data_IF_561165289022
#
_entry.id   IF_561165289022
#
_cell.length_a   1.000
_cell.length_b   1.000
_cell.length_c   1.000
_cell.angle_alpha   90.00
_cell.angle_beta   90.00
_cell.angle_gamma   90.00
#
_symmetry.space_group_name_H-M   'P 1'
#
loop_
_entity.id
_entity.type
_entity.pdbx_description
1 polymer ?
#
# COMPACT_ATOMS: atom_id res chain seq x y z
N UNK A 1 32.40 -4.82 -8.52
CA UNK A 1 31.42 -4.13 -9.23
C UNK A 1 31.07 -3.03 -8.91
N UNK A 2 31.03 -1.67 -8.90
CA UNK A 2 30.89 -0.80 -8.15
C UNK A 2 29.05 -0.75 -8.93
N UNK A 3 28.42 -0.51 -7.42
CA UNK A 3 26.95 0.00 -7.16
C UNK A 3 27.20 1.25 -7.68
N UNK A 4 26.28 1.79 -8.56
CA UNK A 4 26.20 2.93 -8.63
C UNK A 4 25.48 3.51 -8.00
N UNK A 5 25.98 3.95 -6.82
CA UNK A 5 25.27 5.05 -5.68
C UNK A 5 25.20 6.97 -6.41
N UNK A 6 23.40 6.10 -7.90
CA UNK A 6 23.10 7.65 -7.70
C UNK A 6 22.92 8.60 -6.98
N UNK A 7 23.59 9.42 -7.11
CA UNK A 7 24.17 10.91 -6.16
C UNK A 7 22.51 11.54 -6.26
N UNK A 8 21.71 11.58 -5.34
CA UNK A 8 20.63 11.95 -4.87
C UNK A 8 20.42 13.29 -5.58
N UNK A 9 20.18 14.28 -6.68
CA UNK A 9 20.24 15.38 -6.91
C UNK A 9 19.14 16.05 -6.50
N UNK A 10 18.10 15.64 -6.10
CA UNK A 10 16.61 16.94 -5.13
C UNK A 10 17.61 16.87 -3.27
N UNK A 11 16.97 18.04 -2.89
CA UNK A 11 17.64 18.12 -1.96
C UNK A 11 15.60 17.90 -0.57
N UNK A 12 14.69 16.88 -1.75
CA UNK A 12 13.87 16.96 -1.40
C UNK A 12 13.70 14.97 -0.88
N UNK A 13 12.91 14.93 0.04
CA UNK A 13 12.48 13.58 0.99
C UNK A 13 12.89 12.27 0.12
N UNK A 14 13.03 11.01 0.64
CA UNK A 14 13.27 9.62 0.27
C UNK A 14 11.49 9.89 -0.01
N UNK A 15 11.04 9.05 -1.73
CA UNK A 15 10.13 8.30 -1.13
C UNK A 15 10.02 6.76 -1.09
N UNK A 16 8.95 6.57 0.27
CA UNK A 16 9.17 4.87 1.00
C UNK A 16 7.57 4.48 -0.46
N UNK A 17 8.02 3.15 -0.56
CA UNK A 17 6.85 2.37 -1.94
C UNK A 17 6.65 1.25 -0.72
N UNK A 18 5.50 1.09 -0.84
CA UNK A 18 4.78 -0.17 -0.06
C UNK A 18 3.72 -0.66 -0.57
N UNK A 19 4.23 -2.57 -0.67
CA UNK A 19 3.32 -2.64 -1.86
C UNK A 19 2.43 -3.42 -0.70
N UNK A 20 1.27 -3.69 -1.55
CA UNK A 20 0.21 -4.37 -1.30
C UNK A 20 -0.06 -5.94 -0.61
N UNK A 21 -1.00 -6.59 0.27
CA UNK A 21 -1.18 -8.08 0.78
C UNK A 21 -0.73 -8.92 -0.65
N UNK A 22 -0.36 -9.78 -0.10
CA UNK A 22 1.00 -11.04 -1.26
C UNK A 22 2.03 -10.05 -2.27
N UNK A 23 2.48 -9.36 -2.29
CA UNK A 23 2.99 -8.82 -2.70
C UNK A 23 4.29 -8.69 -2.42
N UNK A 24 5.56 -7.85 -2.64
CA UNK A 24 6.96 -7.52 -2.22
C UNK A 24 7.04 -6.10 -2.99
N UNK A 25 8.10 -5.01 -2.59
CA UNK A 25 8.90 -4.25 -3.36
C UNK A 25 9.25 -4.77 -4.21
N UNK A 26 10.08 -6.11 -3.89
CA UNK A 26 10.57 -6.46 -5.75
C UNK A 26 9.80 -6.29 -6.62
N UNK A 27 8.24 -6.94 -6.23
CA UNK A 27 7.52 -7.44 -7.45
C UNK A 27 6.49 -6.36 -7.90
N UNK A 28 6.02 -5.53 -7.12
CA UNK A 28 5.48 -4.34 -6.79
C UNK A 28 6.11 -2.91 -7.83
N UNK A 29 6.92 -2.96 -7.36
CA UNK A 29 7.97 -1.68 -7.85
C UNK A 29 8.58 -1.64 -8.61
N UNK A 30 9.78 -2.57 -8.33
CA UNK A 30 10.99 -3.07 -9.18
C UNK A 30 10.80 -3.77 -10.29
N UNK A 31 10.11 -5.11 -10.37
CA UNK A 31 10.00 -6.00 -11.89
C UNK A 31 8.98 -4.97 -12.65
N UNK A 32 7.83 -4.55 -11.98
CA UNK A 32 7.61 -3.22 -12.99
C UNK A 32 7.99 -2.23 -13.73
N UNK A 33 9.38 -1.72 -13.22
CA UNK A 33 9.62 -0.85 -13.69
C UNK A 33 9.76 1.14 -12.81
N UNK A 34 8.80 0.71 -11.97
CA UNK A 34 8.13 1.98 -11.41
C UNK A 34 8.73 2.72 -10.62
N UNK A 35 9.60 2.03 -9.96
CA UNK A 35 10.82 2.44 -8.88
C UNK A 35 12.04 2.84 -9.89
N UNK A 36 12.15 2.44 -10.89
CA UNK A 36 13.67 3.17 -11.60
C UNK A 36 12.67 4.48 -12.15
N UNK A 37 11.71 4.76 -12.88
CA UNK A 37 11.23 5.65 -13.14
C UNK A 37 11.03 6.73 -12.73
N UNK A 38 10.87 6.78 -11.26
CA UNK A 38 11.38 7.41 -10.23
C UNK A 38 12.65 8.03 -9.65
N UNK A 39 13.35 7.20 -9.81
CA UNK A 39 14.46 7.35 -9.36
C UNK A 39 15.72 8.04 -10.74
N UNK A 40 14.62 7.79 -11.82
CA UNK A 40 15.19 8.80 -13.17
C UNK A 40 14.72 10.09 -13.04
N UNK A 41 13.91 10.90 -12.05
CA UNK A 41 13.90 12.03 -11.76
C UNK A 41 13.89 12.81 -10.60
N UNK A 42 15.30 11.75 -10.22
CA UNK A 42 16.33 12.21 -9.52
C UNK A 42 15.96 11.61 -7.80
N UNK A 43 14.83 10.95 -7.56
CA UNK A 43 14.37 11.25 -6.21
C UNK A 43 14.97 9.56 -5.91
N UNK A 44 15.49 9.86 -4.06
CA UNK A 44 15.59 8.80 -3.74
C UNK A 44 14.67 7.41 -3.04
N UNK A 45 14.50 6.48 -3.63
CA UNK A 45 13.43 5.22 -3.52
C UNK A 45 14.18 4.73 -2.36
N UNK A 46 12.87 4.36 -1.39
CA UNK A 46 13.07 3.55 -0.41
C UNK A 46 12.25 2.56 -0.03
N UNK A 47 12.33 1.14 -1.11
CA UNK A 47 11.54 -0.27 -0.82
C UNK A 47 11.25 -0.94 0.84
N UNK A 48 9.98 -0.73 1.08
CA UNK A 48 9.51 -1.78 2.44
C UNK A 48 8.89 -2.98 2.37
N UNK A 49 9.52 -4.20 2.89
CA UNK A 49 8.83 -5.06 3.21
C UNK A 49 7.88 -5.65 4.04
N UNK A 50 6.57 -5.30 3.98
CA UNK A 50 5.19 -5.46 5.64
C UNK A 50 6.14 -6.25 5.85
N UNK A 51 6.28 -6.96 7.13
CA UNK A 51 5.79 -8.67 7.88
C UNK A 51 4.87 -9.27 7.05
N UNK A 52 5.66 -10.52 7.21
CA UNK A 52 4.87 -11.71 6.31
C UNK A 52 5.20 -11.67 4.72
N UNK A 53 5.87 -10.41 4.38
CA UNK A 53 6.15 -10.33 2.41
C UNK A 53 7.50 -10.43 2.31
N UNK A 54 7.35 -10.81 1.04
CA UNK A 54 9.27 -10.72 0.25
C UNK A 54 10.53 -10.71 1.03
N UNK A 55 10.95 -9.62 1.27
CA UNK A 55 12.26 -10.28 2.19
C UNK A 55 12.02 -10.55 3.92
N UNK A 56 11.05 -9.73 4.44
CA UNK A 56 10.83 -9.89 5.55
C UNK A 56 10.53 -11.03 6.16
N UNK A 57 10.59 -11.52 7.76
CA UNK A 57 10.52 -12.52 8.39
C UNK A 57 8.92 -12.57 7.98
N UNK A 58 8.31 -13.61 8.17
CA UNK A 58 7.01 -14.53 7.43
C UNK A 58 6.31 -15.12 9.07
N UNK A 59 6.41 -14.77 10.17
CA UNK A 59 5.77 -15.63 11.57
C UNK A 59 4.22 -16.07 11.23
N UNK A 60 3.65 -17.45 11.25
CA UNK A 60 2.75 -17.85 11.60
C UNK A 60 1.26 -17.25 11.96
N UNK A 61 1.62 -16.34 13.65
CA UNK A 61 0.97 -15.94 14.54
C UNK A 61 0.30 -14.90 13.76
N UNK A 62 -1.08 -14.46 14.17
CA UNK A 62 -1.79 -13.24 13.81
C UNK A 62 -1.61 -12.42 14.71
N UNK A 63 -0.90 -12.51 15.90
CA UNK A 63 -0.83 -11.67 16.76
C UNK A 63 0.74 -10.55 16.68
N UNK A 64 1.41 -11.02 15.93
CA UNK A 64 3.08 -10.52 15.13
C UNK A 64 2.57 -9.60 14.49
N UNK A 65 1.20 -9.33 14.05
CA UNK A 65 1.07 -8.90 12.69
C UNK A 65 -0.21 -7.07 13.00
N UNK A 66 0.11 -7.22 14.67
CA UNK A 66 -1.11 -5.82 15.13
C UNK A 66 -0.33 -4.89 14.41
N UNK A 67 0.69 -4.52 14.28
CA UNK A 67 1.48 -3.17 13.61
C UNK A 67 2.42 -3.61 12.82
N UNK A 68 1.26 -3.62 11.15
CA UNK A 68 2.29 -3.49 10.13
C UNK A 68 2.64 -1.82 9.94
N UNK A 69 2.74 -0.86 10.08
CA UNK A 69 3.30 0.75 10.30
C UNK A 69 4.90 0.66 10.99
N UNK A 70 5.40 -0.60 11.82
CA UNK A 70 5.81 -0.08 12.33
C UNK A 70 7.53 -0.27 11.50
N UNK A 71 7.89 -0.83 10.32
CA UNK A 71 9.00 -0.60 9.46
C UNK A 71 8.89 0.87 8.94
N UNK A 72 7.79 1.27 8.54
CA UNK A 72 7.43 2.29 7.61
C UNK A 72 7.86 3.58 8.36
N UNK A 73 7.55 3.76 9.89
CA UNK A 73 8.16 4.86 10.96
C UNK A 73 9.44 4.36 11.55
N UNK A 74 9.91 3.64 11.00
CA UNK A 74 11.50 3.21 11.69
C UNK A 74 12.21 4.03 10.26
N UNK A 75 11.41 3.12 8.75
CA UNK A 75 12.25 4.03 7.64
C UNK A 75 12.24 5.08 7.58
N UNK A 76 11.53 6.33 8.39
CA UNK A 76 11.30 7.63 7.96
C UNK A 76 12.56 7.99 9.27
N UNK A 77 12.59 7.12 10.36
CA UNK A 77 13.45 8.15 11.28
C UNK A 77 12.43 9.79 11.83
N UNK A 78 13.61 10.44 12.13
CA UNK A 78 12.61 11.65 12.53
C UNK A 78 12.52 12.65 11.57
N UNK A 79 12.84 12.38 10.47
CA UNK A 79 12.53 13.08 9.14
C UNK A 79 11.34 13.03 8.24
N UNK A 80 10.82 14.29 7.63
CA UNK A 80 9.95 14.11 7.04
C UNK A 80 10.22 13.27 5.41
N UNK A 81 9.14 12.58 5.16
CA UNK A 81 9.23 11.47 3.95
C UNK A 81 8.10 12.09 2.91
N UNK A 82 8.14 11.28 1.73
CA UNK A 82 7.12 11.13 0.96
C UNK A 82 7.05 9.29 1.09
N UNK A 83 5.57 9.35 0.35
CA UNK A 83 5.30 7.69 0.47
C UNK A 83 4.27 7.42 -0.88
N UNK A 84 4.37 6.07 -1.36
CA UNK A 84 3.30 5.50 -1.91
C UNK A 84 3.01 4.24 -1.58
N UNK A 85 1.44 3.99 -1.71
CA UNK A 85 1.57 2.88 -0.80
C UNK A 85 -0.11 1.87 -1.53
N UNK A 86 0.15 0.82 -2.06
CA UNK A 86 -0.83 0.13 -2.59
C UNK A 86 -1.77 -0.84 -2.04
N UNK A 87 -2.89 -0.35 -1.70
CA UNK A 87 -4.00 -1.30 -0.49
C UNK A 87 -3.49 -1.92 0.55
N UNK A 88 -3.01 -2.69 1.10
CA UNK A 88 -2.43 -2.78 2.26
C UNK A 88 -1.33 -2.10 2.41
N UNK A 89 -0.59 -1.99 2.19
CA UNK A 89 0.21 -0.96 2.20
C UNK A 89 0.10 0.22 2.03
N UNK A 90 -0.99 0.74 1.31
CA UNK A 90 -1.76 2.37 1.61
C UNK A 90 -2.21 2.59 3.25
N UNK A 91 -3.17 0.85 3.74
CA UNK A 91 -3.35 0.89 5.14
C UNK A 91 -2.73 1.36 6.04
N UNK A 92 -1.39 0.67 5.58
CA UNK A 92 -0.17 0.75 6.59
C UNK A 92 0.34 2.25 6.26
N UNK A 93 0.62 2.97 5.35
CA UNK A 93 0.70 4.47 5.82
C UNK A 93 -0.45 5.00 6.70
N UNK A 94 -1.51 4.82 6.65
CA UNK A 94 -2.69 5.40 7.16
C UNK A 94 -2.33 5.50 8.73
N UNK A 95 -1.97 4.06 8.68
CA UNK A 95 -1.98 3.40 10.36
C UNK A 95 -1.01 4.32 10.68
N UNK A 96 0.25 4.55 10.06
CA UNK A 96 1.90 5.02 10.45
C UNK A 96 2.06 7.12 10.48
N UNK A 97 0.71 7.26 9.69
CA UNK A 97 -0.24 8.33 10.02
C UNK A 97 -0.81 8.84 10.79
N UNK A 98 -1.35 7.65 10.98
CA UNK A 98 -2.49 8.10 12.71
C UNK A 98 -1.71 8.22 13.59
N UNK A 99 -0.38 7.60 13.79
CA UNK A 99 0.59 7.89 15.06
C UNK A 99 1.19 8.81 15.06
N UNK A 100 1.82 9.18 13.40
CA UNK A 100 2.36 10.48 13.44
C UNK A 100 2.36 11.04 12.22
N UNK A 101 1.15 11.74 12.77
CA UNK A 101 0.41 13.12 11.90
C UNK A 101 1.24 13.66 10.56
N UNK A 102 2.12 14.31 10.91
CA UNK A 102 3.22 15.33 10.23
C UNK A 102 4.52 14.24 9.76
N UNK A 103 4.35 13.05 9.82
CA UNK A 103 5.84 12.15 9.33
C UNK A 103 6.00 12.27 7.67
N UNK A 104 4.70 12.36 6.93
CA UNK A 104 4.66 11.97 5.52
C UNK A 104 4.74 13.72 4.96
N UNK A 105 5.45 14.37 4.27
CA UNK A 105 5.00 15.61 3.52
C UNK A 105 3.88 15.19 2.12
N UNK A 106 4.20 14.52 1.29
CA UNK A 106 3.28 13.65 0.42
C UNK A 106 2.66 12.73 0.44
N UNK A 107 2.01 11.96 0.40
CA UNK A 107 1.16 10.23 0.73
C UNK A 107 0.50 10.33 -0.83
N UNK A 108 0.66 8.92 -1.47
CA UNK A 108 -0.60 8.70 -2.44
C UNK A 108 -0.62 7.32 -1.55
N UNK A 109 -2.20 7.29 -1.81
CA UNK A 109 -3.28 6.24 -1.29
C UNK A 109 -3.67 5.76 -2.46
N UNK A 110 -2.90 4.07 -3.25
CA UNK A 110 -3.57 3.62 -4.33
C UNK A 110 -4.38 2.10 -3.96
N UNK A 111 -5.66 1.91 -4.42
CA UNK A 111 -6.54 1.04 -4.12
C UNK A 111 -6.51 0.64 -2.73
N UNK A 112 -7.44 2.08 -2.03
CA UNK A 112 -7.85 2.54 -0.75
C UNK A 112 -9.28 3.17 -0.67
N UNK A 113 -10.23 2.62 -0.29
CA UNK A 113 -11.79 3.45 -0.14
C UNK A 113 -12.42 3.75 0.89
N UNK A 114 -13.81 3.31 0.87
CA UNK A 114 -14.23 4.53 2.19
C UNK A 114 -14.69 3.25 2.88
N UNK A 115 -14.80 2.02 2.97
CA UNK A 115 -14.73 1.29 3.77
C UNK A 115 -13.72 1.09 5.15
N UNK A 116 -12.39 2.05 4.86
CA UNK A 116 -11.23 2.21 5.72
C UNK A 116 -11.66 2.72 6.92
N UNK A 117 -13.53 3.66 6.62
CA UNK A 117 -13.72 4.10 7.95
C UNK A 117 -14.58 3.01 8.98
N UNK A 118 -14.97 1.70 7.90
CA UNK A 118 -15.92 0.92 8.84
C UNK A 118 -14.80 -0.07 9.29
N UNK A 119 -15.40 -1.07 10.64
CA UNK A 119 -14.91 -1.64 11.50
C UNK A 119 -14.48 -3.25 10.11
N UNK A 120 -13.41 -3.79 10.28
CA UNK A 120 -13.16 -4.71 9.38
C UNK A 120 -14.20 -5.88 9.79
N UNK A 121 -15.24 -6.55 8.57
CA UNK A 121 -15.66 -7.75 8.46
C UNK A 121 -14.60 -8.77 8.10
N UNK A 122 -14.61 -9.80 9.58
CA UNK A 122 -13.91 -11.36 9.61
C UNK A 122 -14.38 -12.19 8.16
N UNK A 123 -15.50 -11.85 7.18
CA UNK A 123 -16.15 -12.48 6.20
C UNK A 123 -14.95 -11.95 4.74
N UNK A 124 -14.32 -10.74 4.98
CA UNK A 124 -13.45 -10.50 4.35
C UNK A 124 -12.16 -11.06 3.93
N UNK A 125 -11.78 -11.44 5.26
CA UNK A 125 -10.75 -12.19 5.57
C UNK A 125 -10.76 -13.67 5.28
N UNK A 126 -12.00 -14.23 5.59
CA UNK A 126 -12.55 -15.54 5.14
C UNK A 126 -12.73 -15.93 3.84
N UNK A 127 -13.44 -14.84 2.66
CA UNK A 127 -13.10 -15.16 1.69
C UNK A 127 -11.76 -15.00 0.70
N UNK A 128 -11.29 -14.05 1.28
CA UNK A 128 -9.34 -14.53 0.82
C UNK A 128 -8.99 -15.73 1.19
N UNK A 129 -9.28 -16.19 2.23
CA UNK A 129 -8.57 -17.68 2.77
C UNK A 129 -9.25 -18.68 1.76
N UNK A 130 -10.43 -18.62 1.61
CA UNK A 130 -10.90 -19.64 1.10
C UNK A 130 -10.10 -19.90 -0.24
N UNK A 131 -9.66 -18.52 -1.07
CA UNK A 131 -8.79 -18.35 -2.27
C UNK A 131 -7.51 -18.82 -2.29
N UNK A 132 -7.03 -18.99 -1.04
CA UNK A 132 -6.08 -19.40 -0.87
C UNK A 132 -5.70 -20.93 -0.49
N UNK A 133 -6.82 -21.66 0.21
CA UNK A 133 -7.40 -22.52 0.14
C UNK A 133 -7.50 -23.80 -0.37
N UNK A 134 -8.13 -22.96 -1.93
CA UNK A 134 -8.66 -23.64 -3.17
C UNK A 134 -10.06 -24.08 -2.86
N UNK A 135 -10.40 -23.86 -1.66
CA UNK A 135 -12.08 -24.29 -1.31
C UNK A 135 -13.14 -22.86 -1.43
N UNK A 136 -12.40 -21.92 -2.56
CA UNK A 136 -13.44 -20.46 -2.78
C UNK A 136 -14.19 -21.29 -3.68
N UNK A 137 -15.69 -20.88 -3.48
CA UNK A 137 -16.59 -21.11 -5.08
C UNK A 137 -16.51 -20.65 -6.33
N UNK A 138 -16.66 -21.30 -7.41
CA UNK A 138 -15.90 -21.33 -8.73
C UNK A 138 -16.58 -19.68 -9.65
N UNK A 139 -17.83 -19.57 -8.85
CA UNK A 139 -18.14 -18.04 -8.72
C UNK A 139 -17.45 -17.01 -8.68
N UNK A 140 -17.22 -17.54 -7.20
CA UNK A 140 -16.20 -16.01 -6.54
C UNK A 140 -15.26 -15.67 -7.43
N UNK A 141 -15.21 -14.67 -8.14
CA UNK A 141 -13.54 -14.53 -9.06
C UNK A 141 -12.55 -13.81 -7.95
N UNK A 142 -13.16 -13.36 -7.42
CA UNK A 142 -12.37 -12.23 -6.54
C UNK A 142 -11.33 -13.00 -5.60
N UNK A 143 -12.10 -13.99 -4.49
CA UNK A 143 -11.75 -15.08 -4.29
C UNK A 143 -10.21 -16.13 -4.49
N UNK A 144 -10.42 -16.26 -5.92
CA UNK A 144 -9.52 -17.18 -6.97
C UNK A 144 -8.31 -15.83 -7.43
N UNK A 145 -8.87 -15.16 -7.48
CA UNK A 145 -7.79 -13.98 -7.79
C UNK A 145 -6.70 -13.90 -6.93
N UNK A 146 -7.62 -12.94 -5.62
CA UNK A 146 -6.28 -13.33 -4.18
C UNK A 146 -5.57 -14.72 -4.09
N UNK A 147 -5.67 -15.75 -4.30
CA UNK A 147 -5.87 -17.05 -3.96
C UNK A 147 -4.30 -17.11 -5.05
N UNK A 148 -4.53 -17.42 -6.27
CA UNK A 148 -3.26 -17.12 -7.72
C UNK A 148 -2.20 -15.95 -7.06
N UNK A 149 -2.64 -14.81 -6.67
CA UNK A 149 -1.67 -14.13 -6.05
C UNK A 149 -1.06 -14.40 -4.81
N UNK A 150 -1.50 -15.40 -3.93
CA UNK A 150 -0.90 -15.34 -2.72
C UNK A 150 -0.05 -17.22 -3.45
N UNK A 151 -0.17 -17.92 -4.64
CA UNK A 151 0.42 -18.89 -4.79
C UNK A 151 1.97 -18.18 -5.75
N UNK A 152 2.55 -17.24 -5.74
CA UNK A 152 3.64 -16.69 -6.15
C UNK A 152 4.72 -17.51 -5.05
N UNK A 153 5.76 -17.98 -6.22
CA UNK A 153 7.05 -18.82 -4.71
C UNK A 153 7.27 -17.95 -3.78
N UNK A 154 7.81 -16.87 -3.97
CA UNK A 154 8.35 -16.31 -2.59
C UNK A 154 7.30 -16.10 -1.64
N UNK A 155 6.02 -16.12 -1.95
CA UNK A 155 5.17 -16.27 -0.69
C UNK A 155 5.04 -17.38 0.03
N UNK A 156 4.59 -16.90 1.45
CA UNK A 156 4.15 -17.97 2.69
C UNK A 156 2.90 -17.75 2.75
N UNK A 157 2.15 -19.12 2.45
CA UNK A 157 0.80 -19.36 2.65
C UNK A 157 -0.11 -18.98 4.06
N UNK A 158 0.90 -19.67 4.70
CA UNK A 158 0.27 -19.35 6.56
C UNK A 158 0.54 -17.99 6.76
N UNK A 159 1.58 -17.29 6.45
CA UNK A 159 2.05 -16.23 7.10
C UNK A 159 1.13 -14.82 6.72
N UNK A 160 0.74 -15.44 4.88
CA UNK A 160 -0.68 -14.33 4.26
C UNK A 160 -1.87 -14.10 5.21
N UNK A 161 -2.32 -15.54 6.46
CA UNK A 161 -3.61 -16.01 6.05
C UNK A 161 -2.99 -15.26 7.50
N UNK A 162 -1.90 -15.27 8.46
CA UNK A 162 -1.82 -14.63 9.40
C UNK A 162 -1.60 -13.41 9.77
N UNK A 163 -1.54 -12.85 8.20
CA UNK A 163 -1.94 -10.86 8.21
C UNK A 163 -3.01 -10.82 8.20
N UNK A 164 -4.03 -11.86 7.40
CA UNK A 164 -5.67 -11.65 7.44
C UNK A 164 -6.44 -11.78 8.55
N UNK A 165 -5.89 -12.48 9.22
CA UNK A 165 -5.95 -13.19 11.04
C UNK A 165 -5.83 -12.04 12.09
N UNK A 166 -4.89 -10.89 11.85
CA UNK A 166 -4.65 -10.30 12.39
C UNK A 166 -5.59 -9.36 13.09
N UNK A 167 -5.20 -8.46 14.45
CA UNK A 167 -6.17 -7.50 15.44
C UNK A 167 -5.49 -6.01 14.19
N UNK A 168 -6.78 -5.51 13.92
CA UNK A 168 -6.66 -4.03 13.44
C UNK A 168 -6.73 -2.84 14.35
N UNK A 169 -6.76 -2.94 15.42
CA UNK A 169 -6.84 -1.91 16.21
C UNK A 169 -7.99 -1.32 15.79
N UNK A 170 -7.86 -0.17 16.05
CA UNK A 170 -9.11 0.69 15.78
C UNK A 170 -9.27 1.33 14.55
N UNK A 171 -10.36 1.45 14.73
CA UNK A 171 -10.66 1.96 13.04
C UNK A 171 -10.18 3.26 12.41
N UNK A 172 -9.80 3.11 11.58
CA UNK A 172 -9.37 4.54 10.45
C UNK A 172 -10.71 5.45 10.88
N UNK A 173 -10.34 6.85 11.24
CA UNK A 173 -11.92 7.41 10.88
C UNK A 173 -11.34 8.90 10.49
N UNK A 174 -12.38 10.33 10.29
CA UNK A 174 -12.02 11.34 9.80
C UNK A 174 -11.94 11.87 10.98
N UNK A 175 -11.82 11.97 12.02
CA UNK A 175 -10.78 12.79 12.58
C UNK A 175 -9.40 12.53 12.44
N UNK A 176 -9.34 11.41 12.94
CA UNK A 176 -7.38 10.68 12.20
C UNK A 176 -6.93 11.58 10.83
N UNK A 177 -7.70 11.31 9.40
CA UNK A 177 -7.65 12.36 8.44
C UNK A 177 -7.33 13.58 8.56
N UNK A 178 -8.18 14.18 8.70
CA UNK A 178 -7.85 15.74 9.19
C UNK A 178 -6.55 15.62 9.69
N UNK A 179 -6.04 15.06 11.07
CA UNK A 179 -5.04 15.18 11.38
C UNK A 179 -3.60 15.25 10.34
N UNK A 180 -3.39 14.49 9.76
CA UNK A 180 -2.96 14.48 8.56
C UNK A 180 -2.32 15.38 7.95
N UNK A 181 -0.92 15.68 7.97
CA UNK A 181 -0.74 17.51 7.36
C UNK A 181 -0.03 17.12 6.09
N UNK A 182 -0.07 15.98 5.17
CA UNK A 182 0.82 15.42 4.55
C UNK A 182 -0.42 16.51 3.06
N UNK A 183 0.34 16.71 2.06
CA UNK A 183 -0.48 16.36 0.58
C UNK A 183 -0.77 14.90 0.43
N UNK A 184 -2.03 14.71 -0.07
CA UNK A 184 -2.80 13.76 -0.23
C UNK A 184 -3.29 13.35 -1.65
N UNK A 185 -2.82 12.09 -2.24
CA UNK A 185 -3.42 11.79 -3.69
C UNK A 185 -4.17 10.39 -3.60
N UNK A 186 -5.27 10.30 -3.69
CA UNK A 186 -5.90 8.96 -3.72
C UNK A 186 -5.95 8.72 -4.96
N UNK A 187 -5.62 7.42 -5.05
CA UNK A 187 -6.17 6.93 -6.94
C UNK A 187 -6.39 5.17 -6.75
N UNK A 188 -7.57 5.22 -7.23
CA UNK A 188 -8.59 4.38 -7.08
C UNK A 188 -8.49 3.69 -9.08
N UNK A 189 -8.75 2.62 -9.19
CA UNK A 189 -9.56 2.22 -10.36
C UNK A 189 -11.38 2.06 -10.31
N UNK A 190 -11.61 2.25 -12.03
CA UNK A 190 -13.26 2.52 -11.92
C UNK A 190 -13.76 1.32 -11.92
N UNK A 191 -13.07 -0.10 -11.67
CA UNK A 191 -13.48 -1.38 -11.72
C UNK A 191 -13.09 -2.03 -10.17
N UNK A 192 -12.44 -1.04 -9.39
CA UNK A 192 -12.17 -1.65 -8.24
C UNK A 192 -13.13 -1.73 -7.10
N UNK A 193 -12.91 -2.75 -6.41
CA UNK A 193 -14.20 -3.32 -5.66
C UNK A 193 -13.97 -2.83 -4.57
N UNK A 194 -12.87 -1.95 -3.72
CA UNK A 194 -12.79 -0.95 -2.61
C UNK A 194 -13.43 0.19 -2.72
N UNK A 195 -14.13 0.61 -4.43
CA UNK A 195 -14.99 1.78 -4.13
C UNK A 195 -16.18 1.98 -3.47
N UNK A 196 -16.60 3.29 -3.20
CA UNK A 196 -15.92 4.08 -3.24
C UNK A 196 -15.03 4.78 -2.37
N UNK A 197 -14.50 5.95 -3.19
CA UNK A 197 -13.28 6.47 -2.19
C UNK A 197 -13.57 8.07 -2.10
N UNK A 198 -14.57 8.41 -2.59
CA UNK A 198 -14.83 10.18 -2.08
C UNK A 198 -15.20 10.50 -0.55
N UNK A 199 -15.39 10.21 0.00
CA UNK A 199 -14.91 10.37 1.65
C UNK A 199 -13.71 10.30 1.81
N UNK A 200 -12.88 9.38 1.20
CA UNK A 200 -11.96 8.90 1.95
C UNK A 200 -11.36 10.42 1.55
N UNK A 201 -11.31 10.47 0.36
CA UNK A 201 -10.50 12.11 -0.43
C UNK A 201 -10.81 12.83 0.54
N UNK A 202 -11.83 13.44 0.44
CA UNK A 202 -12.68 14.86 1.23
C UNK A 202 -12.66 14.44 2.52
N UNK A 203 -11.92 13.76 3.45
CA UNK A 203 -11.33 13.67 5.22
C UNK A 203 -10.21 14.52 5.24
N UNK A 204 -9.35 14.40 4.15
CA UNK A 204 -8.00 14.73 4.43
C UNK A 204 -7.76 16.05 3.78
N UNK A 205 -7.22 17.39 4.42
CA UNK A 205 -7.46 18.95 4.19
C UNK A 205 -6.55 19.42 2.80
N UNK A 206 -5.91 18.45 2.47
CA UNK A 206 -5.20 18.50 1.19
C UNK A 206 -5.43 17.22 0.24
N UNK A 207 -6.27 17.05 -0.31
CA UNK A 207 -6.33 16.16 -1.10
C UNK A 207 -6.76 16.33 -2.43
N UNK A 208 -5.89 15.12 -3.44
CA UNK A 208 -6.67 14.88 -4.70
C UNK A 208 -6.98 13.70 -5.17
N UNK A 209 -8.23 13.62 -5.94
CA UNK A 209 -8.84 12.10 -6.40
C UNK A 209 -8.80 11.94 -7.38
N UNK A 210 -7.89 10.87 -7.60
CA UNK A 210 -8.16 10.24 -9.48
C UNK A 210 -8.43 9.09 -9.43
N UNK A 211 -9.23 9.04 -10.69
CA UNK A 211 -9.97 7.66 -11.02
C UNK A 211 -9.35 7.23 -12.14
N UNK A 212 -9.12 6.11 -12.04
CA UNK A 212 -8.10 4.79 -13.38
C UNK A 212 -9.27 4.84 -13.72
N UNK A 213 -9.03 4.58 -15.50
CA UNK A 213 -10.21 4.45 -16.13
C UNK A 213 -9.94 2.85 -16.81
N UNK A 214 -11.33 2.02 -17.14
CA UNK A 214 -10.53 0.91 -17.09
C UNK A 214 -9.90 -0.08 -16.80
N UNK A 215 -9.53 -0.18 -15.44
CA UNK A 215 -8.65 -0.50 -14.18
C UNK A 215 -9.15 -0.86 -12.43
N UNK A 216 -8.91 -2.30 -12.36
CA UNK A 216 -9.27 -3.09 -11.63
C UNK A 216 -8.03 -2.97 -10.77
N UNK A 217 -8.27 -3.24 -8.82
CA UNK A 217 -7.51 -3.42 -8.22
C UNK A 217 -5.76 -4.02 -8.24
N UNK A 218 -6.25 -4.71 -9.15
CA UNK A 218 -4.67 -5.70 -9.66
C UNK A 218 -3.72 -5.06 -10.59
N UNK A 219 -4.58 -3.84 -11.68
CA UNK A 219 -3.80 -3.58 -12.41
C UNK A 219 -3.42 -2.48 -12.32
N UNK A 220 -3.78 -1.75 -10.98
CA UNK A 220 -3.50 -0.50 -10.45
C UNK A 220 -2.02 -0.24 -10.62
N UNK A 221 -1.00 -1.09 -10.32
CA UNK A 221 0.05 -0.49 -9.89
C UNK A 221 0.93 -0.55 -11.53
N UNK A 222 0.73 -0.99 -12.25
CA UNK A 222 1.01 -1.21 -13.40
C UNK A 222 0.35 -0.17 -14.95
N UNK A 223 -0.60 0.93 -13.91
CA UNK A 223 -1.26 1.70 -14.87
C UNK A 223 -0.57 2.55 -14.87
N UNK A 224 -0.55 2.97 -16.52
CA UNK A 224 0.13 4.43 -17.41
C UNK A 224 -0.54 5.50 -16.70
N UNK A 225 -1.93 5.59 -16.14
CA UNK A 225 -2.33 6.92 -16.04
C UNK A 225 -1.88 7.10 -14.30
N UNK A 226 -1.52 5.91 -13.85
CA UNK A 226 -1.25 5.96 -12.23
C UNK A 226 0.13 6.35 -12.34
N UNK A 227 1.53 5.84 -12.85
CA UNK A 227 2.62 6.07 -12.94
C UNK A 227 3.25 7.81 -13.13
N UNK A 228 2.23 8.40 -14.63
CA UNK A 228 2.02 9.54 -14.74
C UNK A 228 1.95 10.41 -13.32
N UNK A 229 1.09 10.07 -13.05
CA UNK A 229 0.31 10.67 -11.94
C UNK A 229 1.44 10.66 -11.16
N UNK A 230 2.04 9.51 -10.35
CA UNK A 230 2.58 9.48 -9.12
C UNK A 230 4.16 10.28 -9.35
N UNK A 231 4.94 10.23 -10.51
CA UNK A 231 5.85 10.85 -10.81
C UNK A 231 5.73 12.71 -11.33
N UNK A 232 4.70 12.97 -11.72
CA UNK A 232 4.08 14.43 -11.17
C UNK A 232 3.71 15.19 -10.10
N UNK A 233 3.23 14.10 -8.79
CA UNK A 233 3.05 14.42 -7.61
C UNK A 233 4.24 14.44 -6.76
N UNK A 234 5.10 13.85 -7.33
CA UNK A 234 6.53 13.71 -6.44
C UNK A 234 7.80 14.55 -7.00
N UNK A 235 7.09 14.98 -8.77
CA UNK A 235 8.48 16.38 -8.93
C UNK A 235 9.07 17.01 -7.65
N UNK A 236 8.41 17.25 -7.06
CA UNK A 236 8.77 19.21 -6.10
C UNK A 236 8.29 18.70 -4.49
#
# INVERSE_FOLDING_TARGET
MDVNTGVAISGLPPVLMIHGWAGSFARTWQMSGVETLLQETGRNVVGIDLLGHGTAEKPHDASAYSDLSLPIRQSAKDSQVDAVGFSLGAIALLHAATIKPNMFRKLILLGVGDKIFEPHDPKDSELIISGIDGTAEIENTLARQFGNYARHSDNDPLALKAVLKRSRGAVFNKANASAITAEVLVIVGDRDFVLPADQLAQSFKKATFKLLKNCDHFASTDNFSFIDAMLDFFKD
#
